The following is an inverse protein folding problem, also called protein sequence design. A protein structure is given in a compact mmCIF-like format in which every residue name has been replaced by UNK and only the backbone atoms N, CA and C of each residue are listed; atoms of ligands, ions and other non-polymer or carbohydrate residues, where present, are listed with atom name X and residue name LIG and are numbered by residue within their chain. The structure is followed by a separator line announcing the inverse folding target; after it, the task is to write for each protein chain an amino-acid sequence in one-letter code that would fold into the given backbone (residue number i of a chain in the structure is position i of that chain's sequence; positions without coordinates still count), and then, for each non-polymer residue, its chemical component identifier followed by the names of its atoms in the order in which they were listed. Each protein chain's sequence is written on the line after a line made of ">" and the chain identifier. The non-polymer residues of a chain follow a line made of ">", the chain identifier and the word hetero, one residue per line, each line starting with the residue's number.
data_IF_719081944870
#
_entry.id   IF_719081944870
#
_cell.length_a   1.000
_cell.length_b   1.000
_cell.length_c   1.000
_cell.angle_alpha   90.00
_cell.angle_beta   90.00
_cell.angle_gamma   90.00
#
_symmetry.space_group_name_H-M   'P 1'
#
loop_
_entity.id
_entity.type
_entity.pdbx_description
1 polymer ?
#
# COMPACT_ATOMS: atom_id res chain seq x y z
N UNK A 1 -6.80 0.61 20.69
CA UNK A 1 -6.80 -0.56 21.87
C UNK A 1 -4.95 -0.83 21.20
N UNK A 2 -4.30 -1.00 22.23
CA UNK A 2 -2.57 -1.36 21.65
C UNK A 2 -2.75 -2.98 22.06
N UNK A 3 -2.52 -3.08 21.01
CA UNK A 3 -2.36 -4.91 20.94
C UNK A 3 -0.60 -4.99 21.12
N UNK A 4 -0.01 -5.53 21.86
CA UNK A 4 1.53 -5.60 22.52
C UNK A 4 1.74 -6.73 21.98
N UNK A 5 2.23 -7.03 20.80
CA UNK A 5 3.37 -7.72 20.10
C UNK A 5 4.87 -7.41 20.20
N UNK A 6 5.02 -8.24 21.05
CA UNK A 6 6.90 -8.13 21.03
C UNK A 6 7.25 -8.57 19.48
N UNK A 7 7.69 -7.58 18.87
CA UNK A 7 8.83 -7.35 17.65
C UNK A 7 7.44 -6.96 16.26
N UNK A 8 6.87 -6.26 16.37
CA UNK A 8 5.86 -6.06 15.00
C UNK A 8 5.91 -4.44 14.79
N UNK A 9 6.13 -4.02 13.59
CA UNK A 9 5.45 -2.50 12.77
C UNK A 9 3.99 -2.68 12.50
N UNK A 10 3.25 -1.43 13.14
CA UNK A 10 2.09 -1.04 13.04
C UNK A 10 1.89 0.02 11.92
N UNK A 11 0.48 -0.04 11.18
CA UNK A 11 0.34 0.51 10.59
C UNK A 11 -0.75 1.37 11.34
N UNK A 12 -0.89 2.68 12.03
CA UNK A 12 -1.41 3.26 12.88
C UNK A 12 -2.50 4.53 12.15
N UNK A 13 -3.58 4.80 11.80
CA UNK A 13 -4.31 5.75 11.40
C UNK A 13 -4.97 6.86 12.43
N UNK A 14 -4.06 7.71 12.10
CA UNK A 14 -4.36 9.08 13.63
C UNK A 14 -5.33 9.68 13.02
N UNK A 15 -6.68 10.16 13.02
CA UNK A 15 -7.71 10.79 12.39
C UNK A 15 -7.21 11.88 12.51
N UNK A 16 -7.03 13.29 11.39
CA UNK A 16 -6.95 14.53 11.09
C UNK A 16 -5.36 15.00 10.79
N UNK A 17 -4.52 13.97 11.37
CA UNK A 17 -2.96 14.29 10.66
C UNK A 17 -2.39 13.10 9.70
N UNK A 18 -2.93 12.30 9.42
CA UNK A 18 -2.55 10.99 9.14
C UNK A 18 -1.29 10.24 9.45
N UNK A 19 -0.49 11.31 10.20
CA UNK A 19 0.84 10.38 10.68
C UNK A 19 1.03 10.15 11.98
N UNK A 20 2.16 9.08 12.62
CA UNK A 20 2.22 8.39 12.94
C UNK A 20 3.39 8.22 13.72
N UNK A 21 3.98 7.98 14.80
CA UNK A 21 5.36 7.64 15.50
C UNK A 21 5.47 6.04 15.77
N UNK A 22 6.14 5.54 15.01
CA UNK A 22 6.45 3.85 15.43
C UNK A 22 7.99 3.31 15.80
N UNK A 23 8.21 2.82 17.01
CA UNK A 23 9.77 2.01 17.64
C UNK A 23 10.16 2.86 18.19
N UNK A 24 11.48 2.95 18.83
CA UNK A 24 12.74 3.56 19.68
C UNK A 24 12.87 4.57 18.69
N UNK A 25 12.87 6.13 18.61
CA UNK A 25 13.52 6.57 18.47
C UNK A 25 12.57 7.68 17.74
N UNK A 26 10.94 7.69 17.48
CA UNK A 26 10.27 8.35 16.85
C UNK A 26 10.16 8.80 15.33
N UNK A 27 10.01 7.36 15.01
CA UNK A 27 9.80 7.06 13.56
C UNK A 27 8.45 8.28 12.85
N UNK A 28 7.74 8.90 12.42
CA UNK A 28 7.40 9.24 11.89
C UNK A 28 6.43 8.94 10.42
N UNK A 29 5.54 8.01 10.39
CA UNK A 29 5.04 7.50 9.09
C UNK A 29 4.00 7.98 8.69
N UNK A 30 3.97 8.39 7.46
CA UNK A 30 2.22 8.59 6.61
C UNK A 30 1.79 7.73 5.86
N UNK A 31 0.52 7.29 6.06
CA UNK A 31 -0.28 7.23 4.95
C UNK A 31 -0.51 7.90 3.27
N UNK A 32 -0.32 7.39 2.62
CA UNK A 32 -0.97 8.41 1.07
C UNK A 32 -1.71 7.76 0.09
N UNK A 33 -2.25 8.21 -0.60
CA UNK A 33 -3.60 7.56 -1.40
C UNK A 33 -3.74 8.38 -2.29
N UNK A 34 -3.47 7.83 -3.77
CA UNK A 34 -3.58 7.83 -4.88
C UNK A 34 -4.73 9.08 -5.18
N UNK A 35 -5.98 8.95 -4.57
CA UNK A 35 -6.71 10.43 -5.29
C UNK A 35 -6.16 11.54 -4.15
N UNK A 36 -5.90 11.43 -3.31
CA UNK A 36 -5.39 12.54 -2.77
C UNK A 36 -3.86 13.08 -3.24
N UNK A 37 -2.92 12.60 -3.79
CA UNK A 37 -2.06 13.08 -4.63
C UNK A 37 -2.48 13.85 -5.71
N UNK A 38 -3.73 13.65 -5.96
CA UNK A 38 -3.95 14.73 -7.39
C UNK A 38 -4.37 16.28 -6.81
N UNK A 39 -4.82 16.08 -5.60
CA UNK A 39 -5.55 17.30 -5.05
C UNK A 39 -3.74 18.26 -4.38
N UNK A 40 -3.22 16.78 -3.63
CA UNK A 40 -1.77 17.70 -3.17
C UNK A 40 -0.88 17.04 -3.90
N UNK A 41 -0.59 16.97 -5.05
CA UNK A 41 0.65 16.71 -5.03
C UNK A 41 2.01 16.84 -4.83
N UNK A 42 2.52 17.98 -4.21
CA UNK A 42 3.57 18.54 -3.68
C UNK A 42 3.84 17.76 -2.13
N UNK A 43 2.78 17.88 -1.67
CA UNK A 43 2.21 17.33 -0.39
C UNK A 43 2.81 15.80 -0.59
N UNK A 44 2.53 14.71 -1.33
CA UNK A 44 2.52 13.73 -1.88
C UNK A 44 3.81 13.62 -1.73
N UNK A 45 4.59 14.12 -2.92
CA UNK A 45 6.26 14.18 -3.35
C UNK A 45 6.74 14.37 -1.96
N UNK A 46 6.76 15.04 -1.04
CA UNK A 46 7.25 15.63 -0.07
C UNK A 46 7.36 14.12 1.21
N UNK A 47 6.07 14.00 1.06
CA UNK A 47 6.15 12.81 2.11
C UNK A 47 6.65 11.36 1.81
N UNK A 48 6.01 10.77 0.40
CA UNK A 48 6.43 9.60 0.31
C UNK A 48 7.87 9.38 -0.62
N UNK A 49 8.03 10.51 -1.31
CA UNK A 49 9.33 10.41 -1.82
C UNK A 49 10.66 10.88 -1.10
N UNK A 50 10.23 12.63 -0.91
CA UNK A 50 11.80 12.96 0.17
C UNK A 50 11.60 12.66 1.58
N UNK A 51 9.99 11.94 2.13
CA UNK A 51 10.28 11.02 3.30
C UNK A 51 11.24 9.72 3.13
N UNK A 52 11.37 9.31 2.17
CA UNK A 52 11.97 7.79 2.00
C UNK A 52 13.34 8.18 2.02
N UNK A 53 13.57 9.38 0.98
CA UNK A 53 15.41 9.87 0.64
C UNK A 53 15.78 10.21 2.53
N UNK A 54 14.94 10.80 3.30
CA UNK A 54 14.73 11.35 4.48
C UNK A 54 15.64 10.05 5.66
N UNK A 55 14.92 9.14 5.19
CA UNK A 55 14.74 8.11 6.36
C UNK A 55 16.48 7.03 6.01
N UNK A 56 16.33 7.35 4.61
CA UNK A 56 17.55 6.46 3.69
C UNK A 56 19.36 6.89 4.56
N UNK A 57 19.01 8.28 4.15
CA UNK A 57 20.01 9.14 4.74
C UNK A 57 20.12 9.37 6.20
N UNK A 58 19.40 9.22 7.00
CA UNK A 58 19.10 8.99 8.71
C UNK A 58 19.85 7.83 9.04
N UNK A 59 19.60 6.64 8.21
CA UNK A 59 20.32 4.81 7.83
C UNK A 59 21.66 5.17 7.66
N UNK A 60 22.30 5.89 6.88
CA UNK A 60 23.17 5.64 6.45
C UNK A 60 24.34 6.65 7.27
N UNK A 61 23.85 7.40 8.07
CA UNK A 61 24.41 8.53 8.63
C UNK A 61 24.67 7.97 10.15
N UNK A 62 23.49 7.30 10.39
CA UNK A 62 23.63 6.81 12.24
C UNK A 62 24.42 5.56 11.49
N UNK A 63 24.99 5.07 11.06
CA UNK A 63 26.20 4.15 10.89
C UNK A 63 25.48 2.35 11.47
N UNK A 64 23.93 2.95 11.51
CA UNK A 64 23.73 1.47 12.12
C UNK A 64 23.03 0.08 11.59
N UNK A 65 23.33 -0.41 11.38
CA UNK A 65 23.33 -2.35 11.24
C UNK A 65 21.51 -2.23 10.63
N UNK A 66 20.80 -1.35 10.62
CA UNK A 66 19.31 -0.86 10.18
C UNK A 66 18.77 -1.71 9.06
N UNK A 67 17.69 -3.18 8.75
CA UNK A 67 17.31 -3.13 7.87
C UNK A 67 16.04 -1.98 7.51
N UNK A 68 16.12 -1.91 6.32
CA UNK A 68 15.06 -0.94 5.31
C UNK A 68 13.79 -1.75 4.89
N UNK A 69 12.72 -1.79 5.11
CA UNK A 69 11.41 -2.02 3.99
C UNK A 69 10.84 -0.79 3.41
N UNK A 70 10.73 -0.52 2.36
CA UNK A 70 10.40 0.11 1.88
C UNK A 70 8.83 0.19 0.94
N UNK A 71 7.50 0.14 1.26
CA UNK A 71 6.46 -0.20 1.14
C UNK A 71 6.38 0.76 -0.15
N UNK A 72 6.47 0.09 -1.38
CA UNK A 72 6.40 0.30 -3.18
C UNK A 72 4.98 0.17 -3.21
N UNK A 73 4.73 -0.10 -4.56
CA UNK A 73 3.57 -0.37 -5.34
C UNK A 73 2.85 -0.91 -6.24
N UNK A 74 2.31 -1.41 -6.73
CA UNK A 74 1.59 -2.01 -7.82
C UNK A 74 1.42 -0.59 -8.80
N UNK A 75 0.85 0.49 -8.70
CA UNK A 75 0.44 1.67 -9.38
C UNK A 75 2.01 2.26 -9.89
N UNK A 76 3.05 1.94 -9.32
CA UNK A 76 3.99 1.85 -10.08
C UNK A 76 4.11 1.69 -11.64
N UNK A 77 3.73 0.59 -11.83
CA UNK A 77 3.28 -0.33 -13.30
C UNK A 77 2.80 0.67 -13.81
N UNK A 78 1.30 1.44 -13.66
CA UNK A 78 0.48 2.07 -13.93
C UNK A 78 -0.38 1.16 -15.28
N UNK A 79 0.36 2.02 -16.59
CA UNK A 79 -0.02 1.39 -17.82
C UNK A 79 0.29 0.41 -18.37
N UNK A 80 1.68 -0.12 -17.84
CA UNK A 80 2.29 -1.31 -18.16
C UNK A 80 1.16 -2.67 -18.13
N UNK A 81 1.98 -3.06 -19.07
CA UNK A 81 0.64 -4.66 -19.97
C UNK A 81 1.22 -5.66 -18.85
N UNK A 82 -0.18 -6.20 -18.38
CA UNK A 82 0.03 -8.06 -17.29
C UNK A 82 0.85 -8.45 -18.80
N UNK A 83 0.93 -9.54 -17.92
CA UNK A 83 1.67 -9.68 -16.49
C UNK A 83 2.27 -8.70 -16.08
N UNK A 84 2.71 -8.56 -15.00
CA UNK A 84 3.99 -7.62 -14.63
C UNK A 84 4.82 -8.27 -13.24
N UNK A 85 6.12 -7.74 -13.50
CA UNK A 85 6.93 -8.77 -12.30
C UNK A 85 7.90 -7.89 -12.16
N UNK A 86 8.94 -8.15 -11.10
CA UNK A 86 9.93 -7.26 -10.81
C UNK A 86 11.10 -6.53 -11.90
N UNK A 87 10.89 -6.86 -13.14
CA UNK A 87 11.54 -6.27 -14.47
C UNK A 87 10.74 -5.65 -15.35
N UNK A 88 9.04 -5.54 -14.96
CA UNK A 88 8.61 -4.78 -15.75
C UNK A 88 8.71 -3.17 -15.72
N UNK A 89 9.37 -2.05 -16.81
CA UNK A 89 9.10 -0.93 -16.50
C UNK A 89 8.24 -0.43 -15.90
N UNK A 90 8.04 0.64 -15.30
CA UNK A 90 7.60 1.49 -14.37
C UNK A 90 6.73 2.80 -15.73
N UNK A 91 5.39 2.48 -15.68
CA UNK A 91 4.72 3.70 -16.77
C UNK A 91 3.57 4.27 -15.91
N UNK A 92 3.80 5.45 -14.11
CA UNK A 92 3.59 5.85 -13.08
C UNK A 92 2.45 6.97 -13.93
N UNK A 93 0.31 6.72 -12.91
CA UNK A 93 -0.61 7.68 -14.06
C UNK A 93 -0.94 8.19 -12.78
N UNK A 94 0.02 8.80 -11.80
CA UNK A 94 -0.42 9.43 -10.74
C UNK A 94 0.75 10.16 -10.16
N UNK A 95 0.62 11.26 -9.44
CA UNK A 95 1.94 11.99 -8.79
C UNK A 95 2.17 10.70 -7.58
N UNK A 96 1.45 9.81 -6.85
CA UNK A 96 1.54 9.43 -5.76
C UNK A 96 2.32 7.93 -6.53
N UNK A 97 1.57 7.91 -7.70
CA UNK A 97 3.11 6.36 -8.44
C UNK A 97 4.08 6.80 -8.88
N UNK A 98 3.95 8.23 -8.97
CA UNK A 98 5.97 8.52 -9.21
C UNK A 98 6.26 8.65 -7.94
N UNK A 99 5.68 9.28 -7.21
CA UNK A 99 6.28 9.37 -5.86
C UNK A 99 7.43 8.13 -5.25
N UNK A 100 6.63 6.53 -5.38
CA UNK A 100 6.64 5.54 -5.24
C UNK A 100 7.70 4.85 -5.99
N UNK A 101 7.96 5.65 -7.77
CA UNK A 101 9.21 5.42 -8.21
C UNK A 101 10.02 5.73 -7.66
N UNK A 102 10.32 6.92 -7.77
CA UNK A 102 11.26 7.60 -7.03
C UNK A 102 11.70 6.77 -5.32
N UNK A 103 10.75 6.58 -4.44
CA UNK A 103 11.03 5.73 -3.42
C UNK A 103 12.19 4.87 -3.66
N UNK A 104 11.38 3.71 -4.63
CA UNK A 104 11.83 2.58 -4.75
C UNK A 104 13.77 2.73 -5.31
N UNK A 105 13.75 3.30 -6.91
CA UNK A 105 14.74 3.77 -6.73
C UNK A 105 16.01 4.29 -6.06
N UNK A 106 15.73 5.52 -5.21
CA UNK A 106 16.72 5.26 -3.65
C UNK A 106 16.56 4.88 -3.19
N UNK A 107 15.89 3.45 -3.11
CA UNK A 107 15.86 2.47 -2.07
C UNK A 107 17.17 1.61 -2.87
N UNK A 108 16.79 0.73 -4.10
CA UNK A 108 17.92 0.34 -4.71
C UNK A 108 19.52 1.19 -4.79
N UNK A 109 18.98 1.82 -5.11
CA UNK A 109 20.61 3.00 -5.21
C UNK A 109 21.24 3.15 -3.99
N UNK A 110 20.64 2.70 -2.73
CA UNK A 110 21.22 3.49 -1.42
C UNK A 110 21.83 1.78 -0.73
N UNK A 111 21.03 0.38 -1.44
CA UNK A 111 21.15 -0.59 -1.44
C UNK A 111 22.43 -0.79 -1.95
N UNK A 112 22.38 -0.65 -3.56
CA UNK A 112 23.88 -0.52 -4.11
C UNK A 112 24.83 0.43 -3.93
N UNK A 113 24.88 1.57 -3.35
CA UNK A 113 25.76 2.24 -3.28
C UNK A 113 26.65 2.32 -1.96
N UNK A 114 25.56 2.31 -1.00
CA UNK A 114 26.23 2.11 0.63
C UNK A 114 26.04 0.62 1.20
N UNK A 115 25.87 -0.39 1.03
CA UNK A 115 25.59 -1.70 1.22
C UNK A 115 24.45 -1.82 2.79
N UNK A 116 23.59 -0.49 2.25
CA UNK A 116 22.63 -0.70 3.73
C UNK A 116 21.52 -2.00 3.26
N UNK A 117 21.08 -2.55 4.01
CA UNK A 117 19.62 -3.92 3.38
C UNK A 117 18.90 -3.40 3.81
N UNK A 118 18.16 -2.85 2.22
CA UNK A 118 17.03 -2.74 1.97
C UNK A 118 16.12 -2.77 0.61
N UNK A 119 15.08 -2.67 1.00
CA UNK A 119 14.20 -3.88 0.15
C UNK A 119 13.10 -3.55 0.16
N UNK A 120 12.60 -3.25 -1.22
CA UNK A 120 11.23 -2.94 -1.29
C UNK A 120 9.91 -4.36 -2.09
N UNK A 121 8.25 -4.14 -1.60
CA UNK A 121 7.78 -4.93 -1.77
C UNK A 121 6.74 -3.89 -2.53
N UNK A 122 6.80 -4.34 -4.09
CA UNK A 122 5.78 -3.83 -5.32
C UNK A 122 4.23 -4.78 -4.75
N UNK A 123 3.83 -4.27 -3.61
CA UNK A 123 2.60 -4.81 -3.14
C UNK A 123 1.23 -4.26 -4.06
N UNK A 124 0.81 -5.45 -4.68
CA UNK A 124 -0.76 -5.05 -5.36
C UNK A 124 -1.40 -4.81 -3.92
N UNK A 125 -2.80 -4.71 -4.25
CA UNK A 125 -3.74 -4.42 -3.41
C UNK A 125 -4.46 -5.47 -2.57
N UNK A 126 -4.30 -5.07 -1.33
CA UNK A 126 -4.20 -5.87 0.37
C UNK A 126 -5.48 -5.41 0.95
N UNK A 127 -6.24 -6.27 1.37
CA UNK A 127 -7.90 -5.98 1.85
C UNK A 127 -7.74 -6.68 3.20
N UNK A 128 -8.72 -6.16 4.25
CA UNK A 128 -8.52 -6.30 5.25
C UNK A 128 -10.40 -5.95 6.00
N UNK A 129 -10.77 -6.42 6.88
CA UNK A 129 -11.91 -5.48 7.70
C UNK A 129 -11.49 -4.07 8.20
N UNK A 130 -10.28 -3.62 8.32
CA UNK A 130 -9.24 -2.29 8.61
C UNK A 130 -9.31 -1.66 7.01
N UNK A 131 -9.46 -2.13 6.22
CA UNK A 131 -9.21 -1.49 5.47
C UNK A 131 -10.17 0.27 5.06
N UNK A 132 -9.35 1.34 4.71
CA UNK A 132 -10.20 2.50 4.81
C UNK A 132 -11.50 2.21 3.69
N UNK A 133 -12.26 3.46 4.76
CA UNK A 133 -13.67 3.71 3.84
C UNK A 133 -13.39 4.24 2.36
N UNK A 134 -12.77 4.81 1.85
CA UNK A 134 -12.31 5.58 0.76
C UNK A 134 -12.20 4.16 -0.39
N UNK A 135 -11.52 3.65 0.04
CA UNK A 135 -10.92 2.26 -0.59
C UNK A 135 -12.27 1.98 -1.59
N UNK A 136 -12.07 1.08 -2.42
CA UNK A 136 -13.28 0.61 -3.42
C UNK A 136 -14.19 -0.66 -2.29
N UNK A 137 -13.44 -1.38 -2.07
CA UNK A 137 -13.87 -2.59 -1.26
C UNK A 137 -14.61 -2.32 -0.15
N UNK A 138 -13.79 -1.48 0.44
CA UNK A 138 -14.89 -0.73 2.09
C UNK A 138 -15.79 -0.20 1.42
N UNK A 139 -15.74 0.74 0.78
CA UNK A 139 -16.54 1.44 -0.06
C UNK A 139 -17.77 0.71 -0.07
N UNK A 140 -17.58 -0.64 -1.09
CA UNK A 140 -18.75 -1.43 -1.19
C UNK A 140 -19.59 -2.37 -0.37
N UNK A 141 -18.22 -2.81 0.76
CA UNK A 141 -19.44 -3.55 1.95
C UNK A 141 -20.07 -2.65 2.92
N UNK A 142 -19.27 -1.39 3.09
CA UNK A 142 -19.89 -0.59 4.33
C UNK A 142 -21.13 -0.05 3.42
N UNK A 143 -21.03 0.03 1.62
CA UNK A 143 -22.56 0.61 1.50
C UNK A 143 -23.84 -0.18 1.47
N UNK A 144 -23.61 -1.70 1.36
CA UNK A 144 -24.36 -2.83 1.22
C UNK A 144 -24.87 -2.90 2.80
N UNK A 145 -23.93 -2.94 3.62
CA UNK A 145 -24.57 -2.73 4.89
C UNK A 145 -25.71 -1.76 5.44
N UNK A 146 -24.92 -0.61 4.98
CA UNK A 146 -26.28 0.50 5.01
C UNK A 146 -27.21 0.77 4.34
N UNK A 147 -27.25 0.09 3.38
CA UNK A 147 -28.21 0.02 2.50
C UNK A 147 -29.06 -1.30 2.75
N UNK A 148 -28.50 -2.27 3.42
CA UNK A 148 -29.47 -3.50 4.55
C UNK A 148 -30.05 -3.13 5.71
N UNK A 149 -29.54 -2.36 6.21
CA UNK A 149 -29.70 -1.49 7.46
C UNK A 149 -31.15 -0.09 6.76
N UNK A 150 -31.30 -0.56 6.02
CA UNK A 150 -32.20 0.93 5.49
C UNK A 150 -32.00 2.34 5.90
N UNK A 151 -30.60 2.21 6.07
CA UNK A 151 -29.83 3.59 6.07
C UNK A 151 -29.36 4.51 4.27
N UNK A 152 -29.19 3.90 3.63
CA UNK A 152 -28.97 4.10 2.31
C UNK A 152 -30.00 3.00 1.18
N UNK A 153 -30.04 3.68 0.56
CA UNK A 153 -31.03 3.28 -0.99
C UNK A 153 -30.02 2.92 -1.98
N UNK A 154 -28.85 3.34 -2.34
CA UNK A 154 -28.06 2.98 -3.44
C UNK A 154 -26.73 3.52 -2.72
N UNK A 155 -25.61 3.13 -3.59
CA UNK A 155 -23.95 3.77 -3.59
C UNK A 155 -23.95 3.83 -5.12
N UNK A 156 -22.67 4.89 -4.86
CA UNK A 156 -22.40 5.59 -6.35
C UNK A 156 -20.91 4.77 -6.33
N UNK A 157 -20.24 4.21 -7.48
CA UNK A 157 -19.20 3.36 -7.86
C UNK A 157 -18.62 4.12 -9.22
N UNK A 158 -17.45 4.07 -9.81
CA UNK A 158 -16.90 4.84 -10.89
C UNK A 158 -17.41 3.32 -11.66
N UNK A 159 -16.00 3.37 -12.38
CA UNK A 159 -16.20 2.24 -13.40
C UNK A 159 -16.13 0.54 -12.32
N UNK A 160 -16.90 -0.32 -13.37
CA UNK A 160 -17.22 -1.22 -12.30
C UNK A 160 -16.33 -2.69 -13.54
N UNK A 161 -16.01 -2.26 -14.46
CA UNK A 161 -15.15 -3.20 -15.33
C UNK A 161 -13.29 -3.11 -14.86
N UNK A 162 -12.83 -2.05 -13.94
CA UNK A 162 -11.99 -1.18 -13.71
C UNK A 162 -11.35 -3.22 -13.12
N UNK A 163 -10.10 -4.12 -13.60
CA UNK A 163 -10.07 -5.22 -12.87
C UNK A 163 -8.81 -4.60 -11.64
N UNK A 164 -8.82 -5.48 -10.84
CA UNK A 164 -7.55 -5.88 -9.48
C UNK A 164 -7.30 -6.92 -9.01
N UNK A 165 -6.08 -6.82 -8.60
CA UNK A 165 -5.47 -8.41 -7.82
C UNK A 165 -5.86 -7.77 -6.36
N UNK A 166 -6.59 -8.33 -5.55
CA UNK A 166 -6.99 -8.31 -4.35
C UNK A 166 -6.52 -9.48 -3.06
N UNK A 167 -5.66 -9.40 -2.33
CA UNK A 167 -5.20 -10.33 -1.44
C UNK A 167 -5.75 -9.86 0.08
N UNK A 168 -5.40 -10.49 0.61
CA UNK A 168 -5.60 -10.78 2.42
C UNK A 168 -4.52 -10.31 2.91
N UNK A 169 -4.68 -8.85 3.62
CA UNK A 169 -3.85 -7.83 4.43
C UNK A 169 -2.72 -8.94 4.96
N UNK A 170 -3.11 -9.48 5.88
CA UNK A 170 -1.79 -10.22 6.93
C UNK A 170 -0.87 -11.22 6.15
N UNK A 171 -1.23 -11.74 4.77
CA UNK A 171 -0.16 -12.53 3.77
C UNK A 171 0.36 -11.44 3.44
N UNK A 172 0.36 -10.28 2.96
CA UNK A 172 1.52 -9.24 2.50
C UNK A 172 2.21 -8.58 3.71
N UNK A 173 1.54 -8.64 5.26
CA UNK A 173 2.63 -8.43 6.36
C UNK A 173 3.47 -9.22 6.42
N UNK A 174 2.87 -10.78 6.04
CA UNK A 174 4.22 -12.06 6.52
C UNK A 174 5.48 -11.42 5.31
N UNK A 175 4.67 -11.42 4.18
CA UNK A 175 5.62 -11.47 3.12
C UNK A 175 6.58 -10.14 3.23
N UNK A 176 6.15 -9.04 3.96
CA UNK A 176 6.95 -7.94 4.30
C UNK A 176 8.19 -8.31 5.37
N UNK A 177 7.72 -9.33 6.21
CA UNK A 177 8.88 -9.80 7.39
C UNK A 177 9.37 -10.53 7.12
N UNK A 178 9.19 -11.27 5.89
CA UNK A 178 9.97 -12.46 4.93
C UNK A 178 10.88 -12.32 4.12
N UNK A 179 11.02 -10.46 3.64
CA UNK A 179 11.99 -9.73 2.74
C UNK A 179 12.62 -9.68 4.05
N UNK A 180 12.73 -8.66 4.58
CA UNK A 180 13.57 -8.25 5.66
C UNK A 180 14.56 -9.52 6.58
N UNK A 181 13.79 -10.87 6.04
CA UNK A 181 14.93 -12.09 7.00
C UNK A 181 15.72 -12.58 6.10
N UNK A 182 15.83 -12.33 4.58
CA UNK A 182 16.46 -12.80 3.65
C UNK A 182 18.08 -12.77 3.85
N UNK A 183 19.00 -13.42 3.36
CA UNK A 183 20.53 -12.92 3.56
C UNK A 183 20.74 -11.82 2.50
N UNK A 184 20.15 -11.76 1.50
CA UNK A 184 20.51 -10.36 0.40
C UNK A 184 18.87 -10.17 0.46
N UNK A 185 19.39 -8.33 0.38
CA UNK A 185 18.23 -7.48 -0.21
C UNK A 185 17.76 -7.11 -1.46
N UNK A 186 16.67 -7.65 -1.40
CA UNK A 186 15.97 -7.83 -2.93
C UNK A 186 14.86 -6.95 -3.42
N UNK A 187 14.18 -6.56 -4.48
CA UNK A 187 13.16 -6.10 -4.87
C UNK A 187 11.81 -7.04 -5.20
N UNK A 188 10.75 -7.47 -4.63
CA UNK A 188 9.46 -8.19 -4.45
C UNK A 188 8.54 -7.83 -5.00
N UNK A 189 7.55 -8.65 -6.24
CA UNK A 189 6.39 -8.20 -6.17
C UNK A 189 5.66 -9.32 -5.53
N UNK A 190 4.23 -8.91 -4.51
CA UNK A 190 3.40 -9.24 -3.94
C UNK A 190 2.08 -9.53 -4.45
N UNK A 191 1.50 -10.05 -4.99
CA UNK A 191 0.09 -10.51 -5.89
C UNK A 191 -0.40 -11.76 -5.35
N UNK A 192 -1.57 -12.04 -5.79
CA UNK A 192 -2.61 -13.25 -5.53
C UNK A 192 -2.33 -13.87 -6.90
N UNK A 193 -1.96 -13.40 -8.01
CA UNK A 193 -2.44 -13.95 -9.57
C UNK A 193 -3.30 -13.70 -10.33
N UNK A 194 -4.23 -13.45 -9.42
CA UNK A 194 -5.53 -13.52 -9.98
C UNK A 194 -6.55 -11.77 -10.14
N UNK A 195 -7.51 -11.36 -10.82
CA UNK A 195 -7.57 -10.52 -11.36
C UNK A 195 -9.49 -10.53 -11.14
N UNK A 196 -9.74 -9.63 -10.76
CA UNK A 196 -11.35 -9.81 -10.20
C UNK A 196 -12.10 -8.03 -10.52
N UNK A 197 -12.87 -8.02 -11.59
CA UNK A 197 -13.71 -6.64 -11.50
C UNK A 197 -14.46 -6.22 -10.52
N UNK A 198 -14.39 -5.28 -10.61
CA UNK A 198 -15.42 -4.20 -9.28
C UNK A 198 -16.81 -4.71 -9.14
N UNK A 199 -17.25 -5.12 -10.40
CA UNK A 199 -18.43 -5.89 -11.01
C UNK A 199 -18.37 -7.14 -10.00
N UNK A 200 -17.67 -8.00 -10.35
CA UNK A 200 -17.56 -9.09 -9.57
C UNK A 200 -17.65 -9.20 -7.92
N UNK A 201 -16.90 -8.35 -7.54
CA UNK A 201 -16.89 -7.72 -6.23
C UNK A 201 -18.18 -7.47 -5.79
N UNK A 202 -18.52 -6.81 -6.29
CA UNK A 202 -19.88 -6.41 -5.77
C UNK A 202 -20.38 -6.92 -6.27
N UNK A 203 -21.25 -8.09 -6.96
CA UNK A 203 -22.16 -9.11 -6.92
C UNK A 203 -22.08 -9.96 -6.15
N UNK A 204 -20.73 -10.15 -5.51
CA UNK A 204 -20.51 -11.35 -4.58
C UNK A 204 -20.52 -10.99 -3.37
N UNK A 205 -20.65 -9.51 -3.04
CA UNK A 205 -20.80 -8.83 -1.88
C UNK A 205 -22.47 -8.51 -1.60
N UNK A 206 -22.87 -8.71 -2.88
CA UNK A 206 -24.77 -8.54 -2.61
C UNK A 206 -25.30 -10.12 -2.39
N UNK A 207 -24.56 -11.08 -2.93
CA UNK A 207 -25.06 -12.31 -2.71
C UNK A 207 -25.11 -12.84 -1.49
N UNK A 208 -24.08 -12.23 -0.71
CA UNK A 208 -23.79 -12.17 0.58
C UNK A 208 -24.61 -12.09 1.77
N UNK A 209 -24.39 -10.64 0.85
CA UNK A 209 -26.11 -9.76 2.03
C UNK A 209 -27.03 -10.40 1.91
N UNK A 210 -27.53 -11.04 0.73
CA UNK A 210 -28.81 -11.74 0.63
C UNK A 210 -29.65 -10.77 0.25
N UNK A 211 -29.15 -9.93 -0.79
CA UNK A 211 -29.78 -8.73 -1.24
C UNK A 211 -29.84 -9.10 -3.09
N UNK A 212 -29.35 -10.21 -3.54
CA UNK A 212 -28.78 -10.53 -4.80
C UNK A 212 -30.61 -11.00 -5.43
N UNK A 213 -30.55 -10.60 -6.57
CA UNK A 213 -32.08 -10.34 -7.51
C UNK A 213 -32.46 -8.75 -7.59
#
# INVERSE_FOLDING_TARGET
>A
EWIDYNNWVYDITVDGVHNFTVGVGNIVVHNSHVKVSFDMPEYTANTDALGTLRILEAIKNSGLKTKFYNAASSEMFGSALPPQNENTPFHPRSPYAVSKVFSFDMTRLYREAYGIFACSGILFNHESPRRGETFVTRKITRGIARIKAGLDKKIYLGNLDAKRDWGFAPDYVEAMHLMLQQQNPDDYVIATGETHTVKEFLKEIFEYAGLGD
#
